data_IF_760916295860
#
_entry.id   IF_760916295860
#
_cell.length_a   1.000
_cell.length_b   1.000
_cell.length_c   1.000
_cell.angle_alpha   90.00
_cell.angle_beta   90.00
_cell.angle_gamma   90.00
#
_symmetry.space_group_name_H-M   'P 1'
#
loop_
_entity.id
_entity.type
_entity.pdbx_description
1 polymer ?
#
# COMPACT_ATOMS: atom_id res chain seq x y z
N UNK A 1 -55.53 7.76 -8.10
CA UNK A 1 -53.86 7.48 -8.32
C UNK A 1 -52.86 7.28 -7.27
N UNK A 2 -52.50 5.71 -7.15
CA UNK A 2 -52.08 5.43 -6.34
C UNK A 2 -50.30 5.56 -6.61
N UNK A 3 -49.75 6.00 -5.32
CA UNK A 3 -48.74 6.84 -5.19
C UNK A 3 -47.92 5.57 -5.41
N UNK A 4 -47.03 5.27 -6.33
CA UNK A 4 -45.77 4.21 -6.66
C UNK A 4 -44.76 4.99 -5.82
N UNK A 5 -44.59 4.32 -4.62
CA UNK A 5 -43.29 4.49 -3.65
C UNK A 5 -42.44 4.14 -4.72
N UNK A 6 -41.75 4.94 -5.35
CA UNK A 6 -40.21 4.45 -5.86
C UNK A 6 -39.39 3.95 -5.26
N UNK A 7 -39.34 2.51 -5.05
CA UNK A 7 -38.74 1.75 -4.10
C UNK A 7 -37.30 1.88 -4.63
N UNK A 8 -36.56 2.68 -3.13
CA UNK A 8 -35.14 3.23 -3.34
C UNK A 8 -34.34 1.98 -3.30
N UNK A 9 -33.43 2.05 -4.62
CA UNK A 9 -32.43 1.08 -4.48
C UNK A 9 -31.90 1.12 -3.11
N UNK A 10 -31.60 -0.86 -2.75
CA UNK A 10 -31.39 -0.94 -1.41
C UNK A 10 -29.78 -2.01 -1.71
N UNK A 11 -28.33 -1.31 -1.46
CA UNK A 11 -27.47 -2.05 -1.73
C UNK A 11 -27.20 -3.12 -0.94
N UNK A 12 -26.85 -4.11 -1.45
CA UNK A 12 -26.40 -4.97 -0.40
C UNK A 12 -25.45 -4.87 0.86
N UNK A 13 -25.66 -5.75 1.89
CA UNK A 13 -24.58 -5.26 2.68
C UNK A 13 -23.95 -6.27 3.20
N UNK A 14 -23.94 -7.31 2.53
CA UNK A 14 -22.91 -8.81 2.73
C UNK A 14 -22.62 -9.12 1.28
N UNK A 15 -21.40 -9.28 1.20
CA UNK A 15 -20.96 -10.31 -0.32
C UNK A 15 -20.40 -11.11 0.06
N UNK A 16 -21.03 -12.29 -1.00
CA UNK A 16 -21.04 -13.40 -1.04
C UNK A 16 -19.67 -13.95 -0.73
N UNK A 17 -19.87 -14.93 -0.37
CA UNK A 17 -18.27 -15.30 0.30
C UNK A 17 -17.64 -16.77 -0.47
N UNK A 18 -17.05 -16.22 -1.70
CA UNK A 18 -16.34 -17.00 -2.59
C UNK A 18 -15.02 -17.42 -1.73
N UNK A 19 -14.68 -18.95 -2.27
CA UNK A 19 -13.59 -19.55 -1.99
C UNK A 19 -12.31 -18.51 -2.71
N UNK A 20 -11.54 -17.65 -1.90
CA UNK A 20 -10.25 -17.06 -2.84
C UNK A 20 -9.39 -17.80 -2.34
N UNK A 21 -8.11 -17.46 -2.67
CA UNK A 21 -6.67 -18.05 -2.36
C UNK A 21 -6.20 -16.88 -1.64
N UNK A 22 -5.66 -17.16 -0.20
CA UNK A 22 -5.69 -16.34 0.62
C UNK A 22 -4.35 -15.75 0.71
N UNK A 23 -3.34 -16.55 0.69
CA UNK A 23 -2.23 -16.92 0.36
C UNK A 23 -1.39 -16.36 -0.61
N UNK A 24 -0.60 -15.00 -1.00
CA UNK A 24 0.30 -15.25 -1.88
C UNK A 24 1.78 -14.66 -1.30
N UNK A 25 2.59 -15.53 -0.59
CA UNK A 25 3.45 -15.21 -0.17
C UNK A 25 4.73 -15.75 -0.68
N UNK A 26 6.02 -14.84 -1.21
CA UNK A 26 7.19 -15.81 -2.30
C UNK A 26 7.71 -16.12 -1.41
N UNK A 27 9.32 -17.11 -1.94
CA UNK A 27 10.33 -16.81 -0.69
C UNK A 27 11.31 -15.35 -1.19
N UNK A 28 10.89 -14.84 -2.29
CA UNK A 28 11.64 -13.39 -2.34
C UNK A 28 11.25 -12.55 -1.11
N UNK A 29 9.90 -13.02 -0.17
CA UNK A 29 9.41 -11.72 0.08
C UNK A 29 9.91 -11.90 1.80
N UNK A 30 10.22 -13.37 2.07
CA UNK A 30 11.07 -13.60 2.97
C UNK A 30 12.44 -13.20 3.42
N UNK A 31 13.11 -13.03 1.89
CA UNK A 31 14.42 -12.80 1.98
C UNK A 31 14.59 -10.93 2.21
N UNK A 32 13.18 -10.60 2.04
CA UNK A 32 13.14 -9.18 2.25
C UNK A 32 13.37 -8.69 3.70
N UNK A 33 12.25 -9.14 4.14
CA UNK A 33 11.87 -9.55 6.08
C UNK A 33 13.06 -9.40 6.56
N UNK A 34 13.99 -10.54 6.22
CA UNK A 34 15.23 -11.42 7.00
C UNK A 34 16.41 -9.92 6.59
N UNK A 35 16.47 -9.14 5.08
CA UNK A 35 17.30 -8.03 5.31
C UNK A 35 16.22 -7.17 5.77
N UNK A 36 15.61 -6.87 5.71
CA UNK A 36 14.64 -5.72 6.95
C UNK A 36 15.28 -5.47 8.18
N UNK A 37 15.17 -6.98 8.84
CA UNK A 37 16.11 -6.92 10.31
C UNK A 37 17.10 -7.05 10.38
N UNK A 38 18.30 -7.21 9.40
CA UNK A 38 19.66 -6.40 9.58
C UNK A 38 19.71 -5.39 9.62
N UNK A 39 18.66 -4.67 8.28
CA UNK A 39 19.33 -3.27 8.46
C UNK A 39 18.30 -2.56 9.72
N UNK A 40 17.94 -2.89 10.37
CA UNK A 40 16.86 -2.19 11.29
C UNK A 40 17.70 -1.67 12.35
N UNK A 41 18.86 -2.03 12.80
CA UNK A 41 19.90 -1.47 13.71
C UNK A 41 20.59 0.31 13.32
N UNK A 42 20.86 0.37 11.88
CA UNK A 42 21.11 1.18 11.32
C UNK A 42 20.02 2.43 10.40
N UNK A 43 18.92 2.08 10.98
CA UNK A 43 17.20 2.77 10.47
C UNK A 43 17.40 4.10 11.75
N UNK A 44 17.26 4.91 12.00
CA UNK A 44 16.67 6.21 12.42
C UNK A 44 15.57 6.49 11.93
N UNK A 45 14.57 6.24 11.02
CA UNK A 45 13.24 6.49 10.69
C UNK A 45 12.57 5.58 9.64
N UNK A 46 11.62 5.41 9.85
CA UNK A 46 10.66 4.44 8.98
C UNK A 46 9.68 5.45 8.17
N UNK A 47 9.65 5.04 7.18
CA UNK A 47 8.60 5.70 6.23
C UNK A 47 7.67 4.48 5.63
N UNK A 48 6.49 4.29 6.55
CA UNK A 48 5.47 3.35 6.07
C UNK A 48 4.23 4.00 4.71
N UNK A 49 4.18 3.00 3.78
CA UNK A 49 3.48 3.63 2.87
C UNK A 49 2.01 2.84 2.38
N UNK A 50 1.38 3.58 3.08
CA UNK A 50 -0.31 2.84 2.83
C UNK A 50 -1.53 3.44 1.14
N UNK A 51 -1.92 2.56 0.64
CA UNK A 51 -2.97 3.33 -0.05
C UNK A 51 -3.92 4.06 0.33
N UNK A 52 -4.48 5.24 -0.15
CA UNK A 52 -5.46 6.34 0.56
C UNK A 52 -6.79 5.37 -0.14
N UNK A 53 -6.84 4.44 -0.94
CA UNK A 53 -7.98 3.74 -1.29
C UNK A 53 -8.31 2.49 -0.44
N UNK A 54 -7.28 2.22 0.06
CA UNK A 54 -7.44 0.90 0.83
C UNK A 54 -6.32 1.05 2.27
N UNK A 55 -6.78 1.93 2.97
CA UNK A 55 -5.71 2.61 4.09
C UNK A 55 -5.62 1.34 5.45
N UNK A 56 -6.52 0.23 5.23
CA UNK A 56 -6.63 -0.38 6.39
C UNK A 56 -5.93 -1.47 5.99
N UNK A 57 -6.44 -2.28 5.09
CA UNK A 57 -6.17 -3.23 3.77
C UNK A 57 -4.98 -3.53 3.68
N UNK A 58 -3.45 -2.09 3.37
CA UNK A 58 -2.55 -1.92 2.53
C UNK A 58 -1.40 -1.91 4.39
N UNK A 59 -1.89 -1.97 5.41
CA UNK A 59 -1.13 -2.15 6.73
C UNK A 59 -1.01 -3.66 6.65
N UNK A 60 0.85 -3.77 6.96
CA UNK A 60 1.78 -5.19 7.39
C UNK A 60 1.73 -5.30 8.28
N UNK A 61 1.32 -5.69 9.49
CA UNK A 61 2.40 -5.92 10.63
C UNK A 61 3.18 -6.90 10.92
N UNK A 62 3.15 -7.09 9.79
CA UNK A 62 5.09 -8.18 9.54
C UNK A 62 6.06 -6.96 10.34
N UNK A 63 5.69 -5.79 9.91
CA UNK A 63 6.86 -5.07 9.86
C UNK A 63 7.24 -4.13 11.22
N UNK A 64 6.34 -4.77 12.18
CA UNK A 64 6.38 -4.51 13.37
C UNK A 64 6.95 -5.75 14.05
N UNK A 65 7.14 -6.58 13.39
CA UNK A 65 8.09 -7.75 14.13
C UNK A 65 9.45 -7.69 13.96
N UNK A 66 9.52 -7.21 12.79
CA UNK A 66 11.08 -6.97 12.40
C UNK A 66 11.92 -5.71 12.68
N UNK A 67 11.30 -4.56 12.28
CA UNK A 67 11.58 -3.15 12.88
C UNK A 67 11.53 -2.64 14.21
N UNK A 68 10.62 -3.60 14.88
CA UNK A 68 10.29 -3.19 16.90
C UNK A 68 9.93 -1.89 16.40
N UNK A 69 10.12 -1.22 17.89
CA UNK A 69 9.69 0.10 17.95
C UNK A 69 10.37 1.72 17.18
N UNK A 70 11.09 1.19 16.24
CA UNK A 70 11.25 2.32 15.31
C UNK A 70 10.48 3.62 15.31
N UNK A 71 10.91 4.85 15.14
CA UNK A 71 10.12 5.88 15.03
C UNK A 71 9.21 6.05 13.28
N UNK A 72 8.03 6.33 13.33
CA UNK A 72 7.53 6.31 11.84
C UNK A 72 6.98 6.94 11.22
N UNK A 73 6.68 7.82 10.03
CA UNK A 73 5.85 8.35 9.49
C UNK A 73 4.89 7.68 8.45
N UNK A 74 3.30 7.82 8.43
CA UNK A 74 3.02 7.23 7.72
C UNK A 74 2.55 8.15 6.57
N UNK A 75 2.89 7.33 5.32
CA UNK A 75 2.76 7.81 3.95
C UNK A 75 1.56 7.75 3.31
N UNK A 76 0.41 8.20 3.18
CA UNK A 76 -0.52 7.35 2.23
C UNK A 76 -0.50 8.17 0.87
N UNK A 77 -0.19 7.61 0.10
CA UNK A 77 -0.07 7.59 -1.25
C UNK A 77 -1.03 7.52 -2.42
N UNK A 78 -1.11 7.81 -3.35
CA UNK A 78 -2.36 8.38 -4.12
C UNK A 78 -3.22 9.07 -3.85
N UNK A 79 -2.74 10.09 -2.92
CA UNK A 79 -4.20 11.08 -2.37
C UNK A 79 -4.80 11.63 -3.83
N UNK A 80 -4.63 12.37 -4.83
CA UNK A 80 -4.97 11.96 -6.13
C UNK A 80 -6.46 11.11 -6.17
N UNK A 81 -6.50 10.27 -5.49
CA UNK A 81 -7.45 9.08 -5.42
C UNK A 81 -8.70 8.68 -4.09
N UNK A 82 -7.90 10.06 -3.53
CA UNK A 82 -8.50 9.91 -1.91
C UNK A 82 -9.69 10.36 -1.77
N UNK A 83 -10.89 9.54 -0.62
CA UNK A 83 -11.65 9.70 -0.45
C UNK A 83 -12.17 9.86 1.35
N UNK A 84 -10.89 9.16 1.94
CA UNK A 84 -10.96 9.30 3.09
C UNK A 84 -11.64 10.40 4.27
N UNK A 85 -12.17 10.61 5.02
CA UNK A 85 -12.11 11.54 5.51
C UNK A 85 -11.34 12.09 6.93
N UNK A 86 -10.94 13.24 6.87
CA UNK A 86 -9.84 13.71 7.75
C UNK A 86 -10.12 13.56 8.87
N UNK A 87 -10.80 13.83 9.68
CA UNK A 87 -11.48 13.17 10.89
C UNK A 87 -11.04 11.65 11.25
N UNK A 88 -11.62 10.94 10.26
CA UNK A 88 -11.45 9.23 10.67
C UNK A 88 -10.23 9.32 10.75
N UNK A 89 -8.78 9.78 10.08
CA UNK A 89 -7.57 9.62 10.37
C UNK A 89 -7.13 9.98 11.60
N UNK A 90 -7.67 11.31 11.90
CA UNK A 90 -7.43 12.17 13.25
C UNK A 90 -7.87 11.16 14.04
N UNK A 91 -8.51 11.02 14.58
CA UNK A 91 -9.00 9.50 15.27
C UNK A 91 -8.24 8.05 15.28
N UNK A 92 -7.77 7.84 13.71
CA UNK A 92 -6.91 6.69 13.98
C UNK A 92 -5.39 6.81 14.88
N UNK A 93 -5.04 8.35 14.32
CA UNK A 93 -3.26 8.57 14.07
C UNK A 93 -3.08 9.37 15.60
N UNK A 94 -4.52 9.95 16.31
CA UNK A 94 -4.15 11.16 16.94
C UNK A 94 -3.84 10.57 18.34
N UNK A 95 -4.72 9.35 19.01
CA UNK A 95 -4.26 8.62 20.04
C UNK A 95 -3.08 8.17 20.61
N UNK A 96 -2.01 7.65 19.16
CA UNK A 96 -1.10 7.56 19.62
C UNK A 96 0.29 8.44 19.25
N UNK A 97 -0.41 9.51 18.96
CA UNK A 97 0.24 10.73 18.53
C UNK A 97 1.04 10.53 16.69
N UNK A 98 0.42 9.33 16.14
CA UNK A 98 1.64 8.79 14.41
C UNK A 98 1.58 9.77 14.03
N UNK A 99 2.66 10.19 13.25
CA UNK A 99 2.59 11.41 12.37
C UNK A 99 2.48 10.75 11.03
N UNK A 100 1.37 11.28 10.51
CA UNK A 100 0.83 10.89 8.92
C UNK A 100 1.20 12.20 8.20
N UNK A 101 0.89 11.53 6.84
CA UNK A 101 0.89 12.52 5.21
C UNK A 101 0.27 12.03 4.25
N UNK A 102 -0.78 12.56 3.42
CA UNK A 102 -1.19 12.31 2.08
C UNK A 102 0.09 12.97 1.40
N UNK A 103 0.29 12.05 0.14
CA UNK A 103 1.08 12.40 -0.63
C UNK A 103 0.31 11.79 -2.41
N UNK A 104 0.62 12.45 -3.28
CA UNK A 104 0.43 12.38 -4.28
C UNK A 104 2.08 11.72 -4.69
N UNK A 105 2.55 10.75 -4.60
CA UNK A 105 3.58 10.20 -5.26
C UNK A 105 4.63 10.97 -6.56
N UNK A 106 3.99 11.48 -7.08
CA UNK A 106 4.38 11.64 -8.71
C UNK A 106 4.21 13.30 -8.38
N UNK A 107 3.62 14.04 -6.92
CA UNK A 107 3.85 15.80 -6.93
C UNK A 107 5.13 15.96 -6.33
N UNK A 108 5.69 16.89 -7.21
CA UNK A 108 7.05 17.76 -6.52
C UNK A 108 6.68 18.22 -5.05
N UNK A 109 5.45 19.17 -5.45
CA UNK A 109 5.09 19.80 -4.19
C UNK A 109 4.87 18.91 -2.65
N UNK A 110 4.20 17.91 -2.83
CA UNK A 110 4.18 16.76 -2.04
C UNK A 110 5.34 16.07 -1.49
N UNK A 111 6.26 16.11 -2.53
CA UNK A 111 7.52 14.96 -2.60
C UNK A 111 8.22 16.02 -1.49
N UNK A 112 8.35 17.55 -1.89
CA UNK A 112 9.16 18.61 -0.77
C UNK A 112 8.70 18.55 0.54
N UNK A 113 7.06 18.35 0.55
CA UNK A 113 6.93 18.42 2.21
C UNK A 113 7.49 17.34 2.94
N UNK A 114 7.64 16.15 2.53
CA UNK A 114 7.98 14.73 3.00
C UNK A 114 9.19 14.92 3.37
N UNK A 115 10.52 15.88 2.35
CA UNK A 115 11.92 16.04 2.55
C UNK A 115 11.74 16.65 3.85
N UNK A 116 11.19 18.32 4.06
CA UNK A 116 10.77 19.05 5.01
C UNK A 116 10.51 18.11 6.00
N UNK A 117 9.74 17.59 6.39
CA UNK A 117 8.90 16.64 7.66
C UNK A 117 10.45 15.40 8.19
N UNK A 118 11.01 14.79 7.08
CA UNK A 118 12.63 13.97 7.61
C UNK A 118 13.45 15.04 8.23
N UNK A 119 13.65 16.02 7.62
CA UNK A 119 14.62 17.54 7.67
C UNK A 119 14.09 17.64 9.03
N UNK A 120 13.07 18.69 9.46
CA UNK A 120 12.39 18.92 10.69
C UNK A 120 12.54 17.82 11.75
N UNK A 121 12.86 16.49 11.71
CA UNK A 121 12.96 15.02 11.86
C UNK A 121 14.15 14.90 12.52
N UNK A 122 15.15 15.08 11.47
CA UNK A 122 16.63 14.82 12.03
C UNK A 122 16.62 16.27 13.06
N UNK A 123 16.81 17.30 12.48
CA UNK A 123 17.09 19.14 13.15
C UNK A 123 16.55 18.34 14.82
N UNK A 124 15.31 17.99 14.77
CA UNK A 124 14.96 17.84 16.43
C UNK A 124 15.24 16.43 17.43
N UNK A 125 16.03 15.80 16.54
CA UNK A 125 17.24 14.96 17.46
C UNK A 125 18.22 15.61 18.21
N UNK A 126 18.72 14.76 19.55
CA UNK A 126 19.69 15.41 20.06
C UNK A 126 20.52 14.28 20.33
N UNK A 127 21.64 14.38 20.05
CA UNK A 127 22.04 15.05 19.33
C UNK A 127 21.73 14.60 17.94
N UNK A 128 22.03 14.79 16.38
CA UNK A 128 21.46 14.70 15.20
C UNK A 128 22.22 13.50 14.51
N UNK A 129 22.11 12.92 14.03
CA UNK A 129 22.90 11.78 13.61
C UNK A 129 24.03 12.41 12.71
N UNK A 130 25.15 12.12 12.92
CA UNK A 130 26.54 12.57 12.62
C UNK A 130 27.09 12.47 11.17
N UNK A 131 26.21 11.10 10.64
CA UNK A 131 26.82 11.00 9.35
C UNK A 131 25.46 10.70 8.62
N UNK A 132 24.42 11.48 8.88
CA UNK A 132 22.73 11.66 8.08
C UNK A 132 22.03 10.51 8.82
N UNK A 133 21.09 11.22 8.66
CA UNK A 133 19.37 10.54 8.93
C UNK A 133 19.56 9.30 7.72
N UNK A 134 19.84 7.92 8.45
CA UNK A 134 18.75 7.01 7.82
C UNK A 134 17.65 6.32 7.85
N UNK A 135 16.93 6.26 6.64
CA UNK A 135 15.58 5.68 5.98
C UNK A 135 15.21 4.75 5.79
N UNK A 136 14.49 3.95 6.14
CA UNK A 136 13.56 2.97 5.35
C UNK A 136 12.31 3.03 5.01
N UNK A 137 11.78 2.45 3.31
CA UNK A 137 10.89 2.95 2.63
C UNK A 137 10.34 1.98 2.79
N UNK A 138 9.22 1.25 3.64
CA UNK A 138 8.29 0.04 3.70
C UNK A 138 6.93 0.00 3.03
N UNK A 139 6.12 -0.51 2.52
CA UNK A 139 4.92 -1.24 2.20
C UNK A 139 4.55 -2.31 1.58
N UNK A 140 3.11 -2.50 1.36
CA UNK A 140 3.08 -3.63 0.21
C UNK A 140 3.41 -3.31 -1.09
N UNK A 141 3.03 -3.93 -1.90
CA UNK A 141 3.90 -3.94 -3.45
C UNK A 141 2.66 -3.29 -3.89
N UNK A 142 3.42 -2.15 -5.09
CA UNK A 142 2.36 -1.28 -5.81
C UNK A 142 1.85 -0.04 -5.66
N UNK A 143 2.25 -0.04 -4.06
CA UNK A 143 1.68 0.92 -3.30
C UNK A 143 2.37 2.39 -3.29
N UNK A 144 3.37 2.55 -4.68
CA UNK A 144 3.69 4.05 -5.11
C UNK A 144 5.40 3.85 -4.20
N UNK A 145 5.68 3.19 -3.43
CA UNK A 145 7.44 3.36 -3.09
C UNK A 145 8.00 3.84 -3.61
N UNK A 146 8.62 3.13 -4.96
CA UNK A 146 9.93 3.50 -6.21
C UNK A 146 9.64 4.82 -6.85
N UNK A 147 8.07 4.94 -6.39
CA UNK A 147 7.51 6.23 -7.61
C UNK A 147 8.17 7.68 -5.99
N UNK A 148 7.31 7.48 -4.85
CA UNK A 148 7.64 8.14 -4.41
C UNK A 148 9.57 8.55 -4.35
N UNK A 149 10.09 7.38 -4.16
CA UNK A 149 12.02 7.48 -4.13
C UNK A 149 12.60 8.30 -4.96
N UNK A 150 12.03 8.12 -6.34
CA UNK A 150 12.26 8.98 -7.73
C UNK A 150 11.59 10.40 -7.65
N UNK A 151 10.57 10.99 -7.13
CA UNK A 151 9.99 12.02 -6.72
C UNK A 151 11.19 12.57 -5.83
N UNK A 152 11.37 11.85 -4.20
CA UNK A 152 12.06 12.54 -3.44
C UNK A 152 13.24 12.94 -3.75
N UNK A 153 14.34 12.06 -4.46
CA UNK A 153 15.43 12.60 -5.22
C UNK A 153 15.61 13.17 -6.15
N UNK A 154 14.19 13.77 -7.12
CA UNK A 154 14.23 15.03 -7.36
C UNK A 154 14.28 15.90 -7.01
N UNK A 155 13.49 16.43 -5.80
CA UNK A 155 13.76 17.59 -4.96
C UNK A 155 14.42 18.39 -4.32
N UNK A 156 15.01 16.73 -3.54
CA UNK A 156 16.08 16.99 -2.71
C UNK A 156 17.48 17.39 -3.23
N UNK A 157 17.72 17.56 -4.59
CA UNK A 157 18.74 17.75 -5.49
C UNK A 157 18.95 18.87 -6.22
N UNK A 158 16.85 19.77 -6.05
CA UNK A 158 16.82 20.51 -7.41
C UNK A 158 17.53 21.95 -6.67
N UNK A 159 18.75 22.26 -5.26
CA UNK A 159 19.66 23.01 -5.50
C UNK A 159 20.43 23.19 -6.25
N UNK A 160 21.15 22.55 -6.78
CA UNK A 160 22.17 22.11 -7.93
C UNK A 160 21.45 22.29 -9.53
N UNK A 161 21.61 23.03 -9.45
CA UNK A 161 21.55 24.50 -10.85
C UNK A 161 22.93 24.54 -11.54
N UNK A 162 23.15 23.15 -12.32
CA UNK A 162 24.58 23.34 -13.02
C UNK A 162 24.98 21.87 -13.85
N UNK A 163 23.51 21.45 -13.99
CA UNK A 163 23.64 19.78 -14.58
C UNK A 163 23.50 20.07 -16.38
N UNK A 164 24.63 20.10 -17.47
CA UNK A 164 23.88 19.94 -18.58
C UNK A 164 22.88 19.38 -19.23
N UNK A 165 22.54 18.29 -18.52
CA UNK A 165 21.14 17.57 -18.86
C UNK A 165 20.28 17.90 -18.20
N UNK A 166 19.09 18.20 -18.42
CA UNK A 166 18.07 18.46 -17.65
C UNK A 166 17.10 17.39 -17.45
N UNK A 167 17.73 15.93 -17.77
CA UNK A 167 16.79 15.04 -17.79
C UNK A 167 17.57 13.82 -16.44
N UNK A 168 16.87 14.08 -15.21
CA UNK A 168 17.51 13.68 -14.15
C UNK A 168 16.87 11.82 -14.18
N UNK A 169 18.12 11.28 -14.11
CA UNK A 169 18.18 9.55 -14.51
C UNK A 169 17.39 8.84 -13.14
N UNK A 170 16.49 7.79 -13.55
CA UNK A 170 15.37 7.64 -12.67
C UNK A 170 16.36 6.15 -11.86
N UNK A 171 16.36 5.93 -10.49
CA UNK A 171 16.91 5.52 -9.48
C UNK A 171 16.51 4.12 -9.06
N UNK A 172 14.96 3.82 -9.06
CA UNK A 172 14.01 3.03 -8.88
C UNK A 172 13.36 2.40 -10.10
N UNK A 173 13.47 1.12 -10.77
CA UNK A 173 12.51 0.80 -11.17
C UNK A 173 11.01 0.99 -11.30
N UNK A 174 9.93 1.89 -11.83
CA UNK A 174 8.63 1.76 -11.94
C UNK A 174 7.92 1.04 -12.68
N UNK A 175 6.56 0.30 -12.03
CA UNK A 175 5.72 -0.35 -13.02
C UNK A 175 4.36 -1.22 -12.48
N UNK A 176 3.36 -1.30 -12.84
CA UNK A 176 1.75 -1.44 -11.97
C UNK A 176 1.95 -2.74 -11.91
N UNK A 177 2.80 -3.80 -12.37
CA UNK A 177 2.80 -5.43 -11.82
C UNK A 177 3.31 -5.75 -10.63
N UNK A 178 3.12 -6.73 -9.38
CA UNK A 178 3.23 -6.57 -8.40
C UNK A 178 5.14 -7.63 -8.58
N UNK A 179 6.41 -6.94 -8.02
CA UNK A 179 7.43 -7.20 -7.89
C UNK A 179 8.16 -7.14 -8.99
N UNK A 180 8.17 -5.96 -9.42
CA UNK A 180 9.10 -5.34 -9.95
C UNK A 180 10.10 -4.51 -9.48
N UNK A 181 10.35 -3.71 -8.55
CA UNK A 181 11.68 -4.05 -7.70
C UNK A 181 12.25 -6.02 -7.24
N UNK A 182 12.77 -6.49 -7.64
CA UNK A 182 13.38 -7.71 -7.16
C UNK A 182 14.34 -7.23 -5.79
N UNK A 183 15.45 -6.73 -5.82
CA UNK A 183 16.41 -6.49 -5.05
C UNK A 183 16.08 -5.21 -4.26
N UNK A 184 16.49 -5.05 -2.69
CA UNK A 184 16.59 -4.11 -2.06
C UNK A 184 18.31 -3.39 -2.51
N UNK A 185 17.68 -2.51 -3.62
CA UNK A 185 18.83 -1.62 -4.03
C UNK A 185 19.70 -0.84 -3.31
N UNK A 186 20.49 -0.18 -3.79
CA UNK A 186 21.51 0.60 -3.06
C UNK A 186 21.26 1.47 -2.45
N UNK A 187 21.89 2.14 -0.90
CA UNK A 187 21.59 3.57 -0.22
C UNK A 187 21.14 4.33 -0.78
N UNK A 188 20.26 5.22 -1.12
CA UNK A 188 19.57 6.11 -2.04
C UNK A 188 20.17 7.38 -1.70
N UNK A 189 20.59 8.19 -1.28
CA UNK A 189 20.87 9.46 -0.92
C UNK A 189 19.91 10.72 -1.73
N UNK A 190 18.92 10.95 -0.79
CA UNK A 190 17.78 11.81 -0.92
C UNK A 190 17.61 13.19 -0.93
N UNK A 191 18.73 13.82 -0.02
CA UNK A 191 18.92 15.01 0.42
C UNK A 191 20.36 15.48 0.98
N UNK A 192 21.08 16.37 0.93
CA UNK A 192 22.60 16.71 0.89
C UNK A 192 21.90 17.48 2.36
N UNK A 193 21.48 18.40 2.87
CA UNK A 193 21.20 19.15 4.06
C UNK A 193 19.55 19.06 4.04
N UNK A 194 19.56 18.44 5.44
CA UNK A 194 20.33 17.58 6.16
C UNK A 194 20.72 16.76 5.19
N UNK A 195 22.29 15.89 5.02
CA UNK A 195 22.06 14.69 4.79
C UNK A 195 21.23 13.45 5.14
N UNK A 196 20.50 13.10 3.91
CA UNK A 196 19.27 11.95 4.26
C UNK A 196 19.39 11.03 3.21
N UNK A 197 19.20 9.32 3.69
CA UNK A 197 19.90 8.53 2.89
C UNK A 197 18.32 7.33 3.12
N UNK A 198 17.91 6.74 1.64
CA UNK A 198 16.59 5.89 2.39
C UNK A 198 17.08 5.10 1.34
N UNK A 199 16.81 3.24 1.99
CA UNK A 199 16.54 2.32 2.28
C UNK A 199 15.69 2.20 0.83
N UNK A 200 15.51 2.00 -0.35
CA UNK A 200 14.31 1.28 -1.36
C UNK A 200 14.06 0.39 -0.96
N UNK A 201 13.28 -0.83 -0.23
CA UNK A 201 12.79 -1.81 -0.43
C UNK A 201 11.84 -2.47 -1.26
N UNK A 202 11.89 -3.83 -1.66
CA UNK A 202 10.75 -4.60 -2.49
C UNK A 202 9.91 -4.49 -1.49
N UNK A 203 8.35 -4.53 -2.34
CA UNK A 203 7.46 -4.55 -1.55
C UNK A 203 6.72 -5.92 -0.66
N UNK A 204 6.56 -6.10 0.59
CA UNK A 204 6.14 -7.42 0.91
C UNK A 204 4.70 -7.66 1.53
N UNK A 205 4.49 -8.81 0.84
CA UNK A 205 2.71 -8.90 0.92
C UNK A 205 2.50 -9.43 2.31
N UNK A 206 1.76 -9.94 2.68
CA UNK A 206 1.19 -10.64 4.31
C UNK A 206 1.14 -11.98 3.50
N UNK A 207 1.53 -13.24 4.63
CA UNK A 207 1.64 -14.55 3.94
C UNK A 207 0.68 -14.48 3.93
N UNK A 208 -0.19 -14.58 4.56
CA UNK A 208 -1.77 -15.36 4.51
C UNK A 208 -2.79 -13.82 4.72
N UNK A 209 -3.74 -13.28 4.06
CA UNK A 209 -4.54 -11.83 4.53
C UNK A 209 -5.75 -12.40 5.61
N UNK A 210 -6.38 -11.91 5.93
CA UNK A 210 -7.21 -12.34 7.06
C UNK A 210 -8.71 -12.66 6.69
N UNK A 211 -9.29 -12.43 5.43
CA UNK A 211 -10.08 -12.82 4.53
C UNK A 211 -10.17 -12.41 3.38
N UNK A 212 -11.06 -12.53 2.57
CA UNK A 212 -11.80 -12.17 1.10
C UNK A 212 -12.02 -10.82 1.02
N UNK A 213 -12.89 -9.87 1.77
CA UNK A 213 -12.65 -8.74 1.50
C UNK A 213 -11.01 -8.02 1.47
N UNK A 214 -10.15 -8.23 2.03
CA UNK A 214 -9.24 -7.57 2.14
C UNK A 214 -8.07 -8.10 1.21
N UNK A 215 -8.42 -9.37 0.71
CA UNK A 215 -7.88 -9.98 -0.83
C UNK A 215 -8.28 -9.19 -1.58
N UNK A 216 -9.37 -8.80 -1.88
CA UNK A 216 -10.24 -8.13 -3.06
C UNK A 216 -9.77 -6.61 -3.03
N UNK A 217 -10.22 -5.92 -1.75
CA UNK A 217 -9.37 -4.54 -1.59
C UNK A 217 -7.83 -4.74 -2.05
N UNK A 218 -6.87 -5.21 -1.99
CA UNK A 218 -5.56 -5.46 -2.72
C UNK A 218 -5.50 -5.62 -3.48
N UNK A 219 -6.38 -6.54 -4.15
CA UNK A 219 -6.24 -6.97 -5.23
C UNK A 219 -6.56 -5.29 -6.18
N UNK A 220 -7.90 -4.66 -6.02
CA UNK A 220 -8.30 -3.79 -6.54
C UNK A 220 -7.10 -1.94 -6.25
N UNK A 221 -5.85 -2.22 -5.29
CA UNK A 221 -4.73 -1.68 -5.30
C UNK A 221 -4.07 -1.86 -6.13
N UNK A 222 -4.00 -2.97 -6.71
CA UNK A 222 -2.78 -4.01 -7.41
C UNK A 222 -2.05 -4.23 -6.57
N UNK A 223 -2.19 -4.77 -5.44
CA UNK A 223 -0.93 -5.57 -4.13
C UNK A 223 -0.73 -6.97 -4.76
N UNK A 224 -1.37 -7.35 -5.43
CA UNK A 224 -2.00 -8.51 -5.81
C UNK A 224 -1.53 -8.83 -7.56
N UNK A 225 -1.15 -10.04 -7.68
CA UNK A 225 -0.92 -10.41 -9.76
C UNK A 225 -2.92 -10.45 -9.85
N UNK A 226 -2.72 -9.87 -11.32
CA UNK A 226 -4.21 -9.71 -12.03
C UNK A 226 -5.14 -11.43 -12.32
N UNK A 227 -3.68 -12.24 -12.08
CA UNK A 227 -4.26 -14.01 -12.50
C UNK A 227 -4.81 -14.39 -11.21
N UNK A 228 -4.54 -13.58 -10.19
CA UNK A 228 -4.74 -14.64 -8.86
C UNK A 228 -6.52 -14.52 -8.18
N UNK A 229 -7.02 -13.70 -9.25
CA UNK A 229 -8.98 -13.85 -8.26
C UNK A 229 -9.13 -13.45 -10.04
N UNK A 230 -10.81 -14.12 -9.92
CA UNK A 230 -11.03 -13.79 -11.19
C UNK A 230 -11.96 -12.68 -11.19
N UNK A 231 -11.47 -12.57 -12.33
CA UNK A 231 -12.04 -10.53 -12.84
C UNK A 231 -13.57 -10.49 -12.48
N UNK A 232 -14.53 -11.36 -12.65
CA UNK A 232 -15.66 -11.57 -12.26
C UNK A 232 -16.27 -10.99 -11.06
N UNK A 233 -15.53 -11.76 -9.73
CA UNK A 233 -15.11 -11.80 -8.69
C UNK A 233 -15.39 -10.23 -8.60
N UNK A 234 -14.00 -9.77 -8.95
CA UNK A 234 -13.16 -8.17 -8.72
C UNK A 234 -14.52 -7.41 -8.95
N UNK A 235 -14.81 -7.75 -9.78
CA UNK A 235 -15.37 -6.96 -10.88
C UNK A 235 -17.43 -6.42 -10.00
N UNK A 236 -17.73 -7.43 -9.51
CA UNK A 236 -18.83 -7.47 -8.36
C UNK A 236 -18.27 -6.89 -6.81
N UNK A 237 -16.97 -7.23 -6.38
CA UNK A 237 -16.66 -6.61 -5.25
C UNK A 237 -16.77 -4.99 -5.41
N UNK A 238 -16.28 -4.57 -6.71
CA UNK A 238 -15.96 -3.26 -6.98
C UNK A 238 -17.51 -2.51 -6.49
N UNK A 239 -18.44 -3.44 -7.46
CA UNK A 239 -19.78 -2.68 -7.35
C UNK A 239 -20.38 -2.61 -5.97
N UNK A 240 -20.33 -3.41 -5.39
CA UNK A 240 -20.59 -4.24 -4.01
C UNK A 240 -20.56 -2.49 -2.78
N UNK A 241 -18.85 -2.61 -3.28
CA UNK A 241 -18.00 -1.19 -2.37
C UNK A 241 -18.63 -0.24 -2.60
N UNK A 242 -19.21 0.18 -4.23
CA UNK A 242 -19.62 1.74 -4.78
C UNK A 242 -20.84 1.86 -4.54
N UNK A 243 -21.72 0.93 -4.24
CA UNK A 243 -22.91 0.75 -3.79
C UNK A 243 -23.33 1.51 -2.56
N UNK A 244 -22.25 0.83 -1.74
CA UNK A 244 -22.08 1.09 -0.21
C UNK A 244 -21.87 2.28 0.01
N UNK A 245 -21.08 2.64 -0.72
CA UNK A 245 -20.57 4.59 -0.75
C UNK A 245 -21.46 5.64 -1.37
N UNK A 246 -22.15 4.83 -2.49
CA UNK A 246 -23.50 6.07 -3.04
C UNK A 246 -24.23 5.12 -3.89
N UNK A 247 -25.26 4.69 -2.89
CA UNK A 247 -26.51 4.36 -3.17
C UNK A 247 -27.03 4.48 -4.34
N UNK A 248 -27.09 5.73 -5.08
CA UNK A 248 -28.03 6.12 -6.60
C UNK A 248 -27.09 5.55 -7.63
N UNK A 249 -26.12 5.14 -7.40
CA UNK A 249 -25.59 4.50 -8.73
C UNK A 249 -24.53 5.15 -9.52
N UNK A 250 -24.07 6.74 -8.78
CA UNK A 250 -23.92 7.64 -9.99
C UNK A 250 -22.43 7.55 -10.53
N UNK A 251 -21.33 6.76 -9.32
CA UNK A 251 -20.34 5.87 -10.23
C UNK A 251 -20.61 5.55 -11.50
N UNK A 252 -21.18 4.33 -11.45
CA UNK A 252 -21.39 3.72 -13.09
C UNK A 252 -22.67 4.19 -14.16
N UNK A 253 -23.08 5.25 -13.79
CA UNK A 253 -24.30 5.67 -14.35
C UNK A 253 -23.89 6.07 -16.05
N UNK A 254 -22.88 6.16 -16.32
CA UNK A 254 -22.53 6.22 -17.85
C UNK A 254 -23.02 4.54 -18.35
N UNK A 255 -23.18 3.98 -17.53
CA UNK A 255 -23.21 2.26 -18.76
C UNK A 255 -24.95 1.70 -18.31
N UNK A 256 -25.33 2.32 -17.52
CA UNK A 256 -26.88 1.99 -16.41
C UNK A 256 -27.39 3.28 -15.82
N UNK A 257 -28.48 3.42 -16.36
CA UNK A 257 -29.28 4.95 -16.14
C UNK A 257 -29.82 4.31 -14.60
N UNK A 258 -29.41 3.53 -14.20
CA UNK A 258 -30.28 2.79 -12.75
C UNK A 258 -29.09 1.74 -11.80
N UNK A 259 -29.21 2.61 -10.55
CA UNK A 259 -28.46 1.30 -10.13
C UNK A 259 -28.75 -0.18 -10.01
N UNK A 260 -27.79 -0.81 -9.71
CA UNK A 260 -27.68 -2.29 -9.55
C UNK A 260 -26.59 -2.58 -8.71
N UNK A 261 -27.38 -4.04 -8.27
CA UNK A 261 -26.38 -5.32 -7.31
C UNK A 261 -25.77 -6.34 -8.70
N UNK A 262 -26.41 -6.42 -9.59
CA UNK A 262 -26.54 -7.66 -10.38
C UNK A 262 -25.15 -7.11 -11.49
N UNK A 263 -24.03 -7.61 -11.12
CA UNK A 263 -22.67 -7.23 -11.78
C UNK A 263 -23.19 -7.83 -13.12
N UNK A 264 -23.35 -9.13 -13.76
CA UNK A 264 -23.82 -9.33 -15.10
C UNK A 264 -24.58 -8.42 -15.63
N UNK A 265 -25.16 -7.65 -15.14
CA UNK A 265 -25.97 -6.73 -16.16
C UNK A 265 -25.21 -5.19 -15.97
N UNK A 266 -24.47 -4.73 -14.99
CA UNK A 266 -23.59 -4.07 -15.11
C UNK A 266 -22.65 -4.33 -16.25
N UNK A 267 -22.02 -5.45 -16.57
CA UNK A 267 -21.51 -6.09 -17.58
C UNK A 267 -21.73 -5.86 -18.85
N UNK A 268 -22.97 -6.50 -19.10
CA UNK A 268 -23.86 -6.19 -20.17
C UNK A 268 -24.04 -4.82 -20.52
N UNK A 269 -24.48 -3.95 -19.72
CA UNK A 269 -24.24 -2.61 -20.22
C UNK A 269 -22.91 -1.75 -20.51
N UNK A 270 -21.64 -2.39 -19.83
CA UNK A 270 -20.49 -1.90 -20.60
C UNK A 270 -20.47 -2.53 -21.12
N UNK A 271 -20.69 -3.66 -21.84
CA UNK A 271 -19.94 -4.15 -23.39
C UNK A 271 -21.09 -3.72 -24.07
N UNK A 272 -22.39 -3.07 -24.02
CA UNK A 272 -23.18 -2.39 -25.27
C UNK A 272 -22.45 -1.00 -25.21
N UNK A 273 -22.18 -0.57 -24.53
CA UNK A 273 -21.52 0.82 -24.70
C UNK A 273 -20.15 0.50 -25.34
N UNK A 274 -19.51 -0.57 -25.36
CA UNK A 274 -18.20 -0.60 -25.77
C UNK A 274 -18.11 -1.24 -27.03
N UNK A 275 -19.59 -1.35 -27.56
CA UNK A 275 -19.83 -2.63 -29.02
C UNK A 275 -19.21 -3.67 -28.96
N UNK A 276 -19.22 -4.43 -27.74
CA UNK A 276 -18.52 -5.62 -27.53
C UNK A 276 -19.69 -6.84 -27.30
N UNK A 277 -20.71 -6.62 -27.74
CA UNK A 277 -21.97 -7.49 -27.65
C UNK A 277 -22.14 -7.68 -28.99
N UNK A 278 -22.15 -9.43 -28.93
CA UNK A 278 -22.09 -10.27 -30.30
C UNK A 278 -23.24 -10.17 -30.95
N UNK A 279 -24.04 -10.87 -32.29
CA UNK A 279 -25.30 -10.66 -32.36
C UNK A 279 -26.37 -11.40 -31.63
N UNK A 280 -25.59 -12.86 -31.32
CA UNK A 280 -26.56 -13.42 -30.19
C UNK A 280 -26.45 -12.96 -28.79
N UNK A 281 -25.96 -12.38 -28.12
CA UNK A 281 -26.45 -11.21 -27.14
C UNK A 281 -25.18 -11.37 -26.16
N UNK A 282 -24.14 -12.74 -26.69
CA UNK A 282 -23.05 -12.52 -25.50
C UNK A 282 -22.04 -11.60 -25.87
N UNK A 283 -20.89 -11.88 -24.97
CA UNK A 283 -20.03 -10.80 -24.80
C UNK A 283 -18.81 -11.46 -23.57
N UNK A 284 -17.45 -10.95 -23.80
CA UNK A 284 -16.02 -11.19 -23.01
C UNK A 284 -16.36 -10.30 -21.52
N UNK A 285 -17.27 -11.59 -20.70
CA UNK A 285 -17.23 -11.36 -19.30
C UNK A 285 -16.31 -10.88 -18.63
N UNK A 286 -15.17 -11.92 -18.54
CA UNK A 286 -13.78 -11.75 -18.06
C UNK A 286 -13.25 -10.21 -18.75
N UNK A 287 -13.11 -10.06 -19.52
CA UNK A 287 -12.96 -9.03 -20.69
C UNK A 287 -13.33 -7.34 -20.18
N UNK A 288 -14.71 -7.74 -20.06
CA UNK A 288 -15.07 -6.31 -19.08
C UNK A 288 -15.25 -6.35 -17.96
N UNK A 289 -14.84 -7.47 -17.13
CA UNK A 289 -14.31 -6.83 -15.67
C UNK A 289 -13.13 -6.34 -15.34
N UNK A 290 -12.54 -7.24 -16.48
CA UNK A 290 -11.30 -6.66 -16.04
C UNK A 290 -11.06 -4.94 -16.61
N UNK A 291 -11.59 -4.89 -18.01
CA UNK A 291 -11.56 -3.29 -17.89
C UNK A 291 -12.33 -2.65 -16.92
N UNK A 292 -13.48 -2.66 -17.19
CA UNK A 292 -14.46 -1.98 -15.25
C UNK A 292 -12.88 -1.71 -14.45
N UNK A 293 -12.61 -2.96 -13.69
CA UNK A 293 -11.91 -2.78 -12.61
C UNK A 293 -10.75 -2.04 -12.68
N UNK A 294 -9.70 -2.03 -14.11
CA UNK A 294 -9.10 -1.22 -14.78
C UNK A 294 -9.04 0.40 -14.67
N UNK A 295 -10.17 1.14 -14.77
CA UNK A 295 -10.83 2.25 -14.47
C UNK A 295 -10.46 2.66 -13.13
N UNK A 296 -10.68 2.01 -12.02
CA UNK A 296 -10.54 2.17 -10.95
C UNK A 296 -9.39 2.20 -10.42
N UNK A 297 -8.51 0.84 -10.62
CA UNK A 297 -6.75 0.62 -10.27
C UNK A 297 -6.37 1.59 -10.75
N UNK A 298 -6.10 2.54 -12.20
CA UNK A 298 -5.52 2.97 -12.66
C UNK A 298 -5.86 4.63 -12.07
N UNK A 299 -7.68 4.83 -11.55
CA UNK A 299 -7.73 5.92 -11.75
C UNK A 299 -7.38 7.74 -12.81
N UNK A 300 -7.76 6.69 -13.82
CA UNK A 300 -8.11 7.64 -14.90
C UNK A 300 -8.51 9.07 -15.09
N UNK A 301 -9.44 9.60 -13.87
CA UNK A 301 -10.39 10.37 -14.40
C UNK A 301 -10.69 10.62 -12.78
N UNK A 302 -10.99 11.86 -12.18
CA UNK A 302 -11.72 12.32 -10.96
C UNK A 302 -13.03 11.29 -10.73
N UNK A 303 -13.64 10.82 -11.25
CA UNK A 303 -14.77 10.08 -11.64
C UNK A 303 -14.36 8.49 -10.52
N UNK A 304 -13.31 8.35 -11.24
CA UNK A 304 -12.50 6.88 -10.24
C UNK A 304 -12.68 7.35 -10.00
N UNK A 305 -12.61 7.64 -8.01
CA UNK A 305 -12.15 7.87 -6.40
C UNK A 305 -12.97 7.37 -5.68
N UNK A 306 -12.65 5.81 -4.93
CA UNK A 306 -13.65 5.15 -4.32
C UNK A 306 -12.35 4.59 -2.85
N UNK A 307 -13.12 4.46 -1.97
CA UNK A 307 -12.26 3.49 -0.91
C UNK A 307 -12.90 1.94 -0.84
N UNK A 308 -11.49 0.97 -1.33
CA UNK A 308 -11.98 -0.26 -1.48
C UNK A 308 -11.73 -1.63 -0.02
N UNK A 309 -11.72 -0.68 0.66
CA UNK A 309 -11.64 -1.26 2.17
C UNK A 309 -12.76 -0.92 2.79
N UNK A 310 -14.03 -2.13 2.76
CA UNK A 310 -15.26 -2.49 3.56
C UNK A 310 -15.41 -1.80 5.21
N UNK A 311 -14.27 -2.37 5.65
CA UNK A 311 -13.78 -1.68 7.20
C UNK A 311 -14.06 0.39 7.04
N UNK A 312 -12.86 0.46 6.19
CA UNK A 312 -13.03 2.15 6.07
C UNK A 312 -14.32 2.75 5.68
N UNK A 313 -15.00 1.88 5.03
CA UNK A 313 -16.83 2.48 4.40
C UNK A 313 -17.68 2.61 5.54
N UNK A 314 -17.68 1.24 6.76
CA UNK A 314 -18.83 1.09 7.75
C UNK A 314 -17.88 1.97 8.71
N UNK A 315 -17.29 2.43 9.35
CA UNK A 315 -16.15 2.87 10.18
C UNK A 315 -16.70 4.12 10.08
N UNK A 316 -17.29 4.88 11.48
CA UNK A 316 -17.88 5.95 11.53
C UNK A 316 -16.94 6.79 12.62
N UNK A 317 -16.65 5.69 13.78
CA UNK A 317 -16.09 6.12 14.91
C UNK A 317 -14.77 6.11 15.63
N UNK A 318 -13.94 5.39 14.08
CA UNK A 318 -12.36 4.95 14.65
C UNK A 318 -11.98 3.77 16.15
N UNK A 319 -12.61 3.49 16.83
CA UNK A 319 -12.88 2.56 17.91
C UNK A 319 -12.47 1.20 17.38
N UNK A 320 -13.59 0.90 16.09
CA UNK A 320 -13.29 -0.98 15.60
C UNK A 320 -12.03 -1.12 15.07
N UNK A 321 -11.04 0.16 14.53
CA UNK A 321 -9.91 -0.23 13.98
C UNK A 321 -8.73 -0.54 14.85
N UNK A 322 -8.93 -0.15 16.13
CA UNK A 322 -7.92 -0.77 17.13
C UNK A 322 -8.25 -1.98 17.48
N UNK A 323 -8.90 -2.72 18.19
CA UNK A 323 -9.66 -3.81 17.83
C UNK A 323 -9.05 -5.07 16.68
N UNK A 324 -9.34 -4.39 15.69
CA UNK A 324 -9.34 -5.27 14.13
C UNK A 324 -7.63 -5.23 14.37
N UNK A 325 -7.05 -4.13 14.61
CA UNK A 325 -5.12 -4.35 14.03
C UNK A 325 -4.48 -4.83 15.54
N UNK A 326 -5.08 -4.80 16.36
CA UNK A 326 -4.67 -5.92 17.24
C UNK A 326 -4.99 -7.38 17.58
N UNK A 327 -6.09 -7.78 16.85
CA UNK A 327 -6.71 -9.17 16.56
C UNK A 327 -5.58 -9.13 15.29
N UNK A 328 -5.31 -8.27 13.98
CA UNK A 328 -4.50 -8.94 13.35
C UNK A 328 -2.91 -9.31 13.27
N UNK A 329 -2.55 -8.72 14.82
CA UNK A 329 -1.24 -8.57 15.48
C UNK A 329 -1.36 -10.13 15.86
N UNK A 330 -2.33 -10.28 16.49
CA UNK A 330 -1.95 -11.53 17.50
C UNK A 330 -2.59 -12.62 16.21
N UNK A 331 -2.97 -12.47 15.52
CA UNK A 331 -3.14 -13.61 14.03
C UNK A 331 -1.87 -13.60 13.48
N UNK A 332 -1.37 -12.46 12.89
CA UNK A 332 0.40 -12.64 12.37
C UNK A 332 1.11 -12.95 13.28
N UNK A 333 1.13 -12.86 14.34
CA UNK A 333 2.40 -13.67 15.43
C UNK A 333 2.10 -15.21 15.54
N UNK A 334 1.39 -15.82 15.16
CA UNK A 334 1.33 -17.32 15.49
C UNK A 334 1.62 -17.79 14.23
N UNK A 335 1.83 -16.64 13.05
CA UNK A 335 2.33 -17.67 11.87
C UNK A 335 3.48 -17.80 11.66
N UNK A 336 3.53 -19.07 10.71
CA UNK A 336 5.18 -19.94 11.25
C UNK A 336 6.11 -19.19 10.19
N UNK A 337 5.79 -17.71 9.11
CA UNK A 337 6.60 -16.97 8.58
C UNK A 337 7.24 -16.18 10.26
N UNK A 338 6.77 -15.81 10.65
CA UNK A 338 6.53 -15.16 12.01
C UNK A 338 7.68 -15.80 13.37
N UNK A 339 7.54 -17.18 13.26
CA UNK A 339 8.07 -18.14 14.20
C UNK A 339 9.54 -18.42 13.60
N UNK A 340 10.02 -18.30 11.95
CA UNK A 340 10.96 -18.41 11.40
C UNK A 340 11.59 -17.52 12.04
N UNK A 341 11.23 -15.93 11.45
CA UNK A 341 11.75 -14.72 11.76
C UNK A 341 12.44 -14.66 12.99
N UNK A 342 11.25 -14.69 14.62
CA UNK A 342 12.10 -15.10 15.62
C UNK A 342 13.48 -16.04 15.23
N UNK A 343 12.92 -17.28 15.28
CA UNK A 343 13.75 -17.92 15.33
C UNK A 343 15.48 -17.26 14.81
N UNK A 344 15.67 -16.70 13.49
CA UNK A 344 16.61 -16.28 12.79
C UNK A 344 17.04 -15.04 13.56
N UNK A 345 16.25 -14.42 14.10
CA UNK A 345 16.80 -13.14 14.94
C UNK A 345 17.09 -12.97 16.40
N UNK A 346 16.59 -14.18 17.02
CA UNK A 346 16.61 -14.07 18.55
C UNK A 346 15.17 -13.59 19.17
N UNK A 347 14.47 -14.10 20.11
CA UNK A 347 14.08 -13.36 20.71
C UNK A 347 14.46 -11.93 21.50
N UNK A 348 13.63 -11.01 21.08
CA UNK A 348 14.25 -9.93 21.53
C UNK A 348 14.12 -9.12 23.44
N UNK A 349 14.10 -10.73 23.65
CA UNK A 349 14.50 -10.17 25.56
C UNK A 349 15.17 -11.00 26.46
N UNK A 350 16.42 -11.73 25.67
CA UNK A 350 17.37 -12.17 25.12
C UNK A 350 19.11 -11.06 26.03
N UNK A 351 18.93 -10.55 27.12
CA UNK A 351 20.49 -10.58 27.22
C UNK A 351 20.84 -11.32 27.32
N UNK A 352 22.44 -11.65 26.49
CA UNK A 352 23.57 -12.43 26.43
C UNK A 352 23.36 -13.69 25.83
N UNK A 353 23.01 -13.98 24.83
CA UNK A 353 23.23 -15.33 23.56
C UNK A 353 24.24 -15.08 22.67
N UNK A 354 25.04 -15.30 22.67
CA UNK A 354 25.83 -15.49 21.71
C UNK A 354 25.37 -16.33 20.64
N UNK A 355 24.99 -15.61 19.01
CA UNK A 355 24.58 -15.71 18.25
C UNK A 355 25.23 -16.62 17.15
N UNK A 356 25.17 -17.98 16.91
CA UNK A 356 26.23 -18.99 16.09
C UNK A 356 26.43 -17.79 14.44
N UNK A 357 27.41 -16.94 14.15
CA UNK A 357 27.36 -16.29 12.64
C UNK A 357 27.74 -17.48 11.84
N UNK A 358 26.78 -17.31 10.49
CA UNK A 358 27.24 -17.84 9.35
C UNK A 358 28.17 -17.68 8.61
N UNK A 359 28.79 -18.05 7.89
CA UNK A 359 29.62 -17.50 6.81
C UNK A 359 29.34 -15.94 5.65
N UNK A 360 27.89 -16.46 5.62
CA UNK A 360 27.04 -15.22 4.78
C UNK A 360 26.75 -14.35 5.81
N UNK A 361 26.57 -14.24 7.03
CA UNK A 361 26.38 -12.99 7.84
C UNK A 361 27.78 -12.70 7.87
N UNK A 362 28.55 -13.34 8.01
CA UNK A 362 30.23 -12.82 7.75
C UNK A 362 30.88 -11.67 6.67
N UNK A 363 30.18 -12.59 5.14
CA UNK A 363 30.54 -11.85 4.37
C UNK A 363 29.30 -10.78 4.40
N UNK A 364 28.46 -11.00 4.41
CA UNK A 364 27.58 -9.56 4.69
C UNK A 364 28.03 -8.07 5.41
N UNK A 365 28.53 -8.40 6.32
CA UNK A 365 28.84 -7.42 7.55
C UNK A 365 30.90 -7.03 6.77
N UNK A 366 31.27 -7.97 6.31
CA UNK A 366 32.58 -7.56 5.83
C UNK A 366 32.37 -6.09 4.40
N UNK A 367 31.32 -6.74 3.38
CA UNK A 367 30.54 -5.90 2.54
C UNK A 367 30.33 -4.47 2.83
N UNK A 368 29.52 -4.61 4.29
CA UNK A 368 29.00 -3.25 4.72
C UNK A 368 30.52 -2.33 5.45
N UNK A 369 31.22 -3.06 6.02
CA UNK A 369 32.51 -2.40 6.79
C UNK A 369 33.21 -1.31 5.99
N UNK A 370 32.80 -1.67 4.68
CA UNK A 370 33.76 -0.70 3.82
C UNK A 370 33.51 0.44 3.91
N UNK A 371 32.05 0.59 4.32
CA UNK A 371 31.03 1.99 4.69
C UNK A 371 31.04 2.36 5.83
N UNK A 372 31.99 1.76 6.74
CA UNK A 372 32.48 2.37 8.31
C UNK A 372 33.97 3.07 8.64
N UNK A 373 34.40 3.12 7.52
CA UNK A 373 35.93 4.37 6.42
C UNK A 373 35.16 5.43 6.46
#
# INVERSE_FOLDING_TARGET
MINLIKMSFIPRRIFPNFNLPLSNFKGHQQKALTKFGHLSPQIDLVLELRDCRAPISTINVLFDKVLGKKDRIIIYTKKDLSVINNDLLQKWHGINNEKYIFVDSRSHKDAKKVIQLISDYYYNMDPPPPLGLRSMIIGMPNIGKSTLVNSLRAVGYSNQVDSISKKKRKVAQTGGQPGVTKTTSEVIRLSEEPDILAYDTPGVFLPTVKDNETMLALSLVGCVHNSFIDPVIQADYLLYILNLQDPSGSKYREYIDHPTNSIDELLYHIALKRNKVRANGSFDESGMASHWTNLWKNGKSDRYKGLFDLQTIIEKDGKKLRVLFNAEKERVSTMSVTEKLNSSFGKSDAVNARRKRTAKDREYDLRNQLFRL
#
